data_IF_707273867961
#
_entry.id   IF_707273867961
#
_cell.length_a   1.000
_cell.length_b   1.000
_cell.length_c   1.000
_cell.angle_alpha   90.00
_cell.angle_beta   90.00
_cell.angle_gamma   90.00
#
_symmetry.space_group_name_H-M   'P 1'
#
loop_
_entity.id
_entity.type
_entity.pdbx_description
1 polymer ?
#
# COMPACT_ATOMS: atom_id res chain seq x y z
N UNK A 1 19.46 5.35 5.08
CA UNK A 1 18.43 6.33 6.25
C UNK A 1 19.41 7.23 7.09
N UNK A 2 19.16 8.48 7.59
CA UNK A 2 20.26 9.12 7.99
C UNK A 2 20.48 8.75 9.77
N UNK A 3 21.49 8.67 9.72
CA UNK A 3 21.88 7.88 11.26
C UNK A 3 20.77 8.52 12.74
N UNK A 4 20.74 8.12 13.37
CA UNK A 4 19.77 8.94 14.77
C UNK A 4 20.76 9.96 15.47
N UNK A 5 22.10 9.72 15.47
CA UNK A 5 23.01 10.63 15.56
C UNK A 5 23.15 12.10 14.78
N UNK A 6 22.40 11.87 13.84
CA UNK A 6 22.28 13.30 13.26
C UNK A 6 21.10 14.00 13.29
N UNK A 7 20.18 13.29 14.22
CA UNK A 7 18.59 14.11 14.35
C UNK A 7 19.06 14.91 16.22
N UNK A 8 19.55 15.85 15.96
CA UNK A 8 20.11 17.29 16.71
C UNK A 8 18.38 18.41 17.27
N UNK A 9 17.61 17.57 17.83
CA UNK A 9 16.82 18.26 18.07
C UNK A 9 16.90 19.83 18.96
N UNK A 10 16.28 20.41 18.29
CA UNK A 10 16.54 21.69 18.37
C UNK A 10 16.41 21.95 19.94
N UNK A 11 15.17 21.42 20.47
CA UNK A 11 14.48 21.54 21.83
C UNK A 11 14.18 20.01 22.69
N UNK A 12 14.90 20.11 23.91
CA UNK A 12 14.42 19.05 24.58
C UNK A 12 13.54 18.18 25.06
N UNK A 13 12.08 19.06 24.82
CA UNK A 13 10.96 19.25 24.98
C UNK A 13 9.75 18.93 23.93
N UNK A 14 10.67 18.56 22.66
CA UNK A 14 10.54 18.57 21.53
C UNK A 14 10.07 16.84 21.52
N UNK A 15 9.58 16.51 20.72
CA UNK A 15 9.39 14.47 20.50
C UNK A 15 9.74 14.86 19.35
N UNK A 16 10.37 13.89 18.47
CA UNK A 16 11.02 14.58 17.08
C UNK A 16 10.44 13.17 16.14
N UNK A 17 9.60 12.75 16.93
CA UNK A 17 8.43 12.29 15.97
C UNK A 17 7.32 12.97 15.68
N UNK A 18 6.62 12.84 14.09
CA UNK A 18 5.33 13.85 14.23
C UNK A 18 3.94 12.89 14.83
N UNK A 19 3.81 13.41 15.85
CA UNK A 19 2.47 13.03 16.57
C UNK A 19 1.61 13.87 15.67
N UNK A 20 1.14 13.81 14.36
CA UNK A 20 -0.11 14.53 13.77
C UNK A 20 -1.25 13.58 14.34
N UNK A 21 -2.66 14.18 14.51
CA UNK A 21 -3.55 13.78 14.81
C UNK A 21 -4.36 13.48 13.08
N UNK A 22 -4.44 12.43 12.59
CA UNK A 22 -5.12 11.90 11.45
C UNK A 22 -6.39 13.24 11.42
N UNK A 23 -6.45 13.79 10.00
CA UNK A 23 -7.37 14.81 9.68
C UNK A 23 -7.33 15.96 10.65
N UNK A 24 -5.86 16.48 10.73
CA UNK A 24 -5.91 18.03 11.64
C UNK A 24 -5.34 18.58 10.30
N UNK A 25 -6.42 19.57 9.81
CA UNK A 25 -5.91 20.44 8.58
C UNK A 25 -5.29 21.92 9.19
N UNK A 26 -5.22 22.30 10.73
CA UNK A 26 -4.94 23.11 10.83
C UNK A 26 -3.24 23.45 10.43
N UNK A 27 -2.50 25.00 11.07
CA UNK A 27 -1.37 25.18 10.74
C UNK A 27 -0.29 24.10 12.27
N UNK A 28 0.59 23.84 11.81
CA UNK A 28 1.44 23.40 12.93
C UNK A 28 2.76 24.06 12.65
N UNK A 29 3.24 24.69 13.89
CA UNK A 29 4.16 25.22 13.88
C UNK A 29 5.81 24.47 13.35
N UNK A 30 6.68 24.82 12.91
CA UNK A 30 7.37 24.48 12.45
C UNK A 30 7.80 23.21 11.37
N UNK A 31 6.63 22.69 11.17
CA UNK A 31 6.23 21.61 9.98
C UNK A 31 5.84 21.71 8.64
N UNK A 32 5.06 23.65 8.57
CA UNK A 32 4.96 24.31 7.47
C UNK A 32 3.68 23.68 6.77
N UNK A 33 3.57 24.19 5.83
CA UNK A 33 2.38 24.10 4.99
C UNK A 33 2.74 22.81 4.09
N UNK A 34 4.57 21.87 4.04
CA UNK A 34 5.11 20.88 3.43
C UNK A 34 4.65 19.22 4.15
N UNK A 35 3.73 19.61 5.21
CA UNK A 35 3.25 17.99 5.31
C UNK A 35 1.42 17.84 5.77
N UNK A 36 1.01 19.24 4.77
CA UNK A 36 0.24 19.28 5.22
C UNK A 36 -1.19 18.20 4.27
N UNK A 37 -0.05 17.80 3.02
CA UNK A 37 -0.83 16.43 1.98
C UNK A 37 -0.63 15.20 1.89
N UNK A 38 -0.36 14.66 3.05
CA UNK A 38 0.22 13.03 2.83
C UNK A 38 -1.41 12.66 2.63
N UNK A 39 -1.67 11.43 1.84
CA UNK A 39 -3.12 11.21 1.74
C UNK A 39 -3.82 10.59 2.86
N UNK A 40 -4.94 10.51 3.32
CA UNK A 40 -5.36 10.00 4.39
C UNK A 40 -4.97 8.16 4.67
N UNK A 41 -3.74 8.01 4.79
CA UNK A 41 -3.32 6.84 5.51
C UNK A 41 -3.99 7.45 7.52
N UNK A 42 -4.76 6.80 7.70
CA UNK A 42 -4.68 7.15 9.25
C UNK A 42 -3.16 6.54 10.05
N UNK A 43 -3.50 7.50 11.25
CA UNK A 43 -2.31 8.12 11.77
C UNK A 43 -1.60 6.18 11.87
N UNK A 44 -2.26 5.81 12.83
CA UNK A 44 -2.05 3.70 12.73
C UNK A 44 -1.96 3.22 11.61
N UNK A 45 -2.25 3.43 10.08
CA UNK A 45 -1.73 3.37 9.17
C UNK A 45 -0.32 3.56 8.90
N UNK A 46 -0.23 4.58 9.06
CA UNK A 46 1.35 5.38 8.88
C UNK A 46 2.32 4.84 9.84
N UNK A 47 2.04 4.66 11.26
CA UNK A 47 3.00 3.79 12.31
C UNK A 47 3.09 2.32 11.85
N UNK A 48 2.10 1.66 11.28
CA UNK A 48 2.42 0.29 11.04
C UNK A 48 3.11 0.10 10.17
N UNK A 49 3.03 0.84 9.17
CA UNK A 49 4.23 0.84 7.46
C UNK A 49 5.47 1.50 8.13
N UNK A 50 5.79 1.95 9.20
CA UNK A 50 6.85 2.59 9.62
C UNK A 50 7.49 1.36 10.51
N UNK A 51 6.67 1.31 11.14
CA UNK A 51 7.01 -0.15 12.82
C UNK A 51 7.20 -1.50 11.84
N UNK A 52 6.50 -1.89 10.70
CA UNK A 52 6.71 -3.27 10.64
C UNK A 52 8.04 -3.61 9.92
N UNK A 53 8.91 -2.64 8.93
CA UNK A 53 10.02 -2.59 8.60
C UNK A 53 11.31 -2.45 9.91
N UNK A 54 11.08 -2.41 10.89
CA UNK A 54 11.52 -1.50 11.81
C UNK A 54 12.44 -2.85 12.56
N UNK A 55 13.57 -3.01 12.72
CA UNK A 55 14.01 -4.45 13.02
C UNK A 55 13.79 -5.18 14.61
N UNK A 56 13.17 -4.10 15.53
CA UNK A 56 12.93 -4.19 16.99
C UNK A 56 11.56 -4.41 16.95
N UNK A 57 10.75 -3.12 16.76
CA UNK A 57 9.63 -3.00 17.22
C UNK A 57 8.97 -4.05 15.86
N UNK A 58 9.09 -4.28 14.48
CA UNK A 58 8.84 -5.02 13.28
C UNK A 58 8.31 -6.42 14.03
N UNK A 59 9.41 -7.10 14.52
CA UNK A 59 9.26 -8.30 15.55
C UNK A 59 8.60 -8.05 16.58
N UNK A 60 8.31 -7.64 17.55
CA UNK A 60 6.66 -7.26 18.53
C UNK A 60 5.43 -7.38 18.23
N UNK A 61 5.40 -6.91 16.48
CA UNK A 61 3.83 -6.24 16.13
C UNK A 61 3.48 -8.01 15.44
N UNK A 62 4.37 -8.56 14.81
CA UNK A 62 4.56 -9.42 13.72
C UNK A 62 3.50 -11.22 14.21
N UNK A 63 3.17 -10.54 16.46
CA UNK A 63 3.04 -12.09 16.51
C UNK A 63 1.02 -12.33 16.49
N UNK A 64 0.59 -11.47 15.99
CA UNK A 64 -0.55 -11.55 16.02
C UNK A 64 -1.06 -12.83 14.85
N UNK A 65 -0.79 -12.55 13.89
CA UNK A 65 -0.80 -13.57 12.89
C UNK A 65 0.71 -13.97 12.33
N UNK A 66 0.93 -15.24 11.97
CA UNK A 66 2.02 -15.47 11.63
C UNK A 66 1.04 -15.51 9.66
N UNK A 67 1.55 -14.19 9.34
CA UNK A 67 1.07 -14.68 7.62
C UNK A 67 2.64 -15.42 7.03
N UNK A 68 2.30 -16.12 5.94
CA UNK A 68 3.61 -16.47 5.47
C UNK A 68 4.29 -15.49 4.88
N UNK A 69 5.51 -14.93 4.84
CA UNK A 69 6.42 -13.90 4.10
C UNK A 69 5.86 -14.12 2.76
N UNK A 70 5.83 -15.17 2.26
CA UNK A 70 5.71 -15.55 0.31
C UNK A 70 4.01 -14.90 0.38
N UNK A 71 3.19 -15.03 1.35
CA UNK A 71 1.85 -14.64 0.84
C UNK A 71 1.97 -13.12 0.95
N UNK A 72 2.71 -12.51 1.57
CA UNK A 72 2.76 -10.62 1.61
C UNK A 72 3.50 -10.39 0.12
N UNK A 73 4.76 -11.35 -0.21
CA UNK A 73 5.23 -11.08 -1.50
C UNK A 73 4.82 -11.07 -2.96
N UNK A 74 3.67 -12.07 -2.45
CA UNK A 74 2.66 -12.58 -3.79
C UNK A 74 1.97 -11.68 -3.99
N UNK A 75 1.14 -10.99 -2.83
CA UNK A 75 0.16 -10.03 -2.77
C UNK A 75 0.81 -8.50 -3.00
N UNK A 76 2.37 -8.27 -3.01
CA UNK A 76 2.71 -7.28 -3.11
C UNK A 76 2.81 -7.16 -4.52
N UNK A 77 3.24 -8.46 -5.17
CA UNK A 77 3.69 -8.24 -6.49
C UNK A 77 2.56 -7.72 -7.30
N UNK A 78 1.38 -8.60 -7.15
CA UNK A 78 -0.16 -8.31 -7.75
C UNK A 78 -0.60 -7.02 -7.58
N UNK A 79 -0.67 -6.50 -6.43
CA UNK A 79 -0.57 -4.81 -5.92
C UNK A 79 0.09 -4.16 -6.95
N UNK A 80 1.72 -4.13 -7.04
CA UNK A 80 2.20 -3.21 -7.96
C UNK A 80 1.71 -3.19 -9.41
N UNK A 81 1.05 -4.51 -10.02
CA UNK A 81 0.74 -4.91 -11.40
C UNK A 81 -0.45 -4.04 -11.77
N UNK A 82 -1.44 -3.84 -10.84
CA UNK A 82 -2.52 -3.93 -10.68
C UNK A 82 -2.71 -2.17 -10.82
N UNK A 83 -1.83 -1.18 -10.02
CA UNK A 83 -1.23 -0.04 -9.50
C UNK A 83 -0.68 0.68 -10.95
N UNK A 84 0.55 0.04 -11.44
CA UNK A 84 0.42 -0.23 -12.90
C UNK A 84 -0.37 0.10 -13.86
N UNK A 85 -1.32 -1.16 -14.17
CA UNK A 85 -2.59 -1.04 -14.72
C UNK A 85 -3.32 0.42 -14.45
N UNK A 86 -3.78 1.01 -13.10
CA UNK A 86 -4.64 2.11 -13.45
C UNK A 86 -3.72 2.84 -13.54
N UNK A 87 -2.70 2.73 -13.50
CA UNK A 87 -1.60 4.67 -13.52
C UNK A 87 -1.41 4.82 -15.11
N UNK A 88 -1.28 3.82 -15.94
CA UNK A 88 -0.45 3.97 -17.63
C UNK A 88 -1.50 3.84 -18.45
N UNK A 89 -2.22 2.48 -17.79
CA UNK A 89 -3.50 1.48 -18.62
C UNK A 89 -4.78 2.53 -18.51
N UNK A 90 -5.35 3.39 -19.74
CA UNK A 90 -6.49 4.43 -19.30
C UNK A 90 -7.66 3.33 -19.45
N UNK A 91 -7.39 2.02 -19.95
CA UNK A 91 -8.79 1.01 -19.72
C UNK A 91 -9.44 1.21 -18.33
N UNK A 92 -10.50 1.58 -18.57
CA UNK A 92 -11.48 1.79 -17.78
C UNK A 92 -12.40 0.35 -17.70
N UNK A 93 -12.63 -0.20 -18.22
CA UNK A 93 -12.86 -1.44 -18.43
C UNK A 93 -12.02 -2.71 -17.50
N UNK A 94 -10.89 -2.61 -17.49
CA UNK A 94 -10.01 -3.62 -16.81
C UNK A 94 -9.87 -3.15 -15.14
N UNK A 95 -10.29 -2.58 -14.35
CA UNK A 95 -10.19 -1.48 -12.90
C UNK A 95 -10.40 -3.22 -11.92
N UNK A 96 -9.01 -2.97 -11.20
CA UNK A 96 -9.17 -4.01 -9.58
C UNK A 96 -9.92 -3.96 -9.29
N UNK A 97 -10.84 -2.78 -9.07
CA UNK A 97 -12.13 -2.90 -8.37
C UNK A 97 -13.41 -2.71 -9.09
N UNK A 98 -13.83 -4.35 -9.47
CA UNK A 98 -14.66 -4.56 -10.05
C UNK A 98 -16.29 -4.63 -9.14
N UNK A 99 -17.37 -3.80 -9.72
CA UNK A 99 -18.88 -4.62 -9.05
C UNK A 99 -19.20 -5.70 -9.16
N UNK A 100 -19.43 -6.55 -7.83
CA UNK A 100 -20.60 -8.23 -7.69
C UNK A 100 -21.40 -8.27 -8.93
N UNK A 101 -21.43 -8.55 -9.98
CA UNK A 101 -22.53 -9.00 -10.74
C UNK A 101 -22.13 -9.10 -11.99
N UNK A 102 -20.86 -8.13 -11.97
CA UNK A 102 -20.09 -7.70 -13.54
C UNK A 102 -20.23 -8.69 -14.83
N UNK A 103 -21.08 -8.55 -15.57
CA UNK A 103 -20.88 -9.55 -16.98
C UNK A 103 -19.96 -9.84 -17.87
N UNK A 104 -19.48 -8.81 -17.91
CA UNK A 104 -18.30 -8.14 -18.77
C UNK A 104 -17.21 -8.93 -19.11
N UNK A 105 -16.62 -9.26 -19.94
CA UNK A 105 -15.48 -10.01 -20.23
C UNK A 105 -14.18 -9.37 -19.04
N UNK A 106 -13.95 -10.65 -18.29
CA UNK A 106 -12.54 -10.39 -17.76
C UNK A 106 -11.41 -11.27 -17.82
N UNK A 107 -10.43 -10.67 -18.44
CA UNK A 107 -9.22 -11.66 -18.91
C UNK A 107 -8.73 -12.15 -17.77
N UNK A 108 -8.18 -13.74 -18.25
CA UNK A 108 -8.53 -15.43 -17.48
C UNK A 108 -8.64 -15.26 -15.90
N UNK A 109 -9.73 -14.88 -15.96
CA UNK A 109 -10.55 -15.02 -14.70
C UNK A 109 -10.97 -16.46 -14.74
N UNK A 110 -11.13 -17.34 -15.74
CA UNK A 110 -11.36 -18.91 -15.91
C UNK A 110 -11.09 -19.88 -14.66
N UNK A 111 -9.24 -19.23 -14.35
CA UNK A 111 -8.43 -20.18 -13.38
C UNK A 111 -8.75 -19.62 -12.06
N UNK A 112 -9.39 -19.19 -11.78
CA UNK A 112 -9.73 -18.01 -10.36
C UNK A 112 -11.02 -19.04 -9.72
N UNK A 113 -10.59 -20.03 -8.93
CA UNK A 113 -11.83 -21.02 -8.29
C UNK A 113 -11.67 -20.49 -6.96
N UNK A 114 -12.89 -20.74 -6.10
CA UNK A 114 -12.68 -20.66 -4.60
C UNK A 114 -12.64 -19.63 -3.98
N UNK A 115 -12.34 -18.09 -4.87
CA UNK A 115 -11.99 -16.88 -4.06
C UNK A 115 -13.57 -15.99 -4.44
N UNK A 116 -13.59 -14.77 -3.67
CA UNK A 116 -14.70 -13.91 -4.03
C UNK A 116 -14.07 -13.20 -5.01
N UNK A 117 -15.31 -13.06 -6.13
CA UNK A 117 -15.61 -12.30 -7.27
C UNK A 117 -14.14 -10.81 -7.11
N UNK A 118 -14.44 -10.17 -6.80
CA UNK A 118 -13.41 -8.94 -6.68
C UNK A 118 -12.34 -8.75 -6.19
N UNK A 119 -11.79 -9.97 -5.45
CA UNK A 119 -10.66 -10.69 -5.92
C UNK A 119 -10.05 -12.19 -6.84
N UNK A 120 -11.34 -12.37 -7.56
CA UNK A 120 -10.85 -13.24 -9.02
C UNK A 120 -10.10 -12.45 -9.90
N UNK A 121 -11.17 -11.01 -9.89
CA UNK A 121 -11.12 -9.75 -10.89
C UNK A 121 -9.79 -9.43 -10.67
N UNK A 122 -9.50 -9.27 -9.64
CA UNK A 122 -8.01 -8.34 -9.05
C UNK A 122 -6.75 -9.31 -9.76
N UNK A 123 -6.90 -10.56 -8.86
CA UNK A 123 -5.43 -11.62 -9.18
C UNK A 123 -5.52 -11.91 -10.95
N UNK A 124 -6.76 -11.65 -11.86
CA UNK A 124 -6.79 -12.08 -12.99
C UNK A 124 -6.45 -11.17 -13.55
N UNK A 125 -6.46 -9.48 -13.60
CA UNK A 125 -6.23 -8.41 -14.11
C UNK A 125 -4.69 -8.09 -13.69
N UNK A 126 -3.94 -8.63 -12.75
CA UNK A 126 -2.52 -8.44 -12.71
C UNK A 126 -1.92 -9.66 -12.92
N UNK A 127 -2.62 -10.59 -12.92
CA UNK A 127 -1.67 -11.53 -14.20
C UNK A 127 -1.78 -11.80 -15.70
N UNK A 128 -2.96 -10.83 -16.08
CA UNK A 128 -2.96 -10.39 -17.50
C UNK A 128 -1.51 -9.32 -17.64
N UNK A 129 -1.89 -8.41 -16.77
CA UNK A 129 -0.58 -7.05 -16.87
C UNK A 129 0.65 -7.85 -17.49
N UNK A 130 1.21 -8.65 -16.23
CA UNK A 130 2.47 -9.57 -15.78
C UNK A 130 2.76 -9.90 -16.96
N UNK A 131 1.79 -10.73 -18.02
CA UNK A 131 2.03 -11.34 -18.86
C UNK A 131 2.22 -10.36 -20.03
N UNK A 132 1.15 -9.07 -19.87
CA UNK A 132 1.53 -8.32 -21.22
C UNK A 132 2.95 -7.69 -21.18
N UNK A 133 3.40 -7.19 -19.93
CA UNK A 133 4.79 -6.76 -19.66
C UNK A 133 6.15 -7.30 -20.55
N UNK A 134 5.98 -8.55 -20.10
CA UNK A 134 6.86 -9.56 -20.07
C UNK A 134 6.58 -9.62 -21.92
N UNK A 135 5.61 -9.39 -22.65
CA UNK A 135 6.06 -9.91 -24.19
C UNK A 135 6.05 -8.51 -24.95
N UNK A 136 6.07 -7.40 -24.08
CA UNK A 136 6.49 -5.71 -24.52
C UNK A 136 7.87 -5.60 -23.84
N UNK A 137 8.87 -6.21 -23.56
CA UNK A 137 9.94 -6.35 -23.59
C UNK A 137 10.95 -7.11 -25.07
#
# INVERSE_FOLDING_TARGET
MPRIENYVSPNPFSTPEPHFKPYYTGWLPSFGPQKQFLLPKTYEVATNNIMVPHPIAGGRLNYILEIPVEAIKLKQEEDFYLDHHERYILDLKRRGNTVNGYTGHIPRNLHNIGITFPKAVRKATADFVKIRSKHEM
#
